data_IF_662335378035
#
_entry.id   IF_662335378035
#
_cell.length_a   1.000
_cell.length_b   1.000
_cell.length_c   1.000
_cell.angle_alpha   90.00
_cell.angle_beta   90.00
_cell.angle_gamma   90.00
#
_symmetry.space_group_name_H-M   'P 1'
#
loop_
_entity.id
_entity.type
_entity.pdbx_description
1 polymer ?
#
# COMPACT_ATOMS: atom_id res chain seq x y z
N UNK A 1 -20.98 -1.17 -14.20
CA UNK A 1 -19.56 -1.19 -13.96
C UNK A 1 -19.03 -0.05 -12.52
N UNK A 2 -19.52 1.11 -12.48
CA UNK A 2 -19.28 1.84 -11.18
C UNK A 2 -20.10 1.07 -9.77
N UNK A 3 -21.43 0.94 -9.95
CA UNK A 3 -21.84 0.60 -8.88
C UNK A 3 -21.68 -0.97 -8.17
N UNK A 4 -21.75 -2.18 -9.25
CA UNK A 4 -21.56 -3.33 -8.95
C UNK A 4 -19.81 -3.33 -7.83
N UNK A 5 -18.80 -2.50 -8.81
CA UNK A 5 -17.69 -2.74 -7.69
C UNK A 5 -17.94 -2.15 -6.93
N UNK A 6 -18.34 -1.34 -6.29
CA UNK A 6 -18.96 -0.65 -4.57
C UNK A 6 -19.39 -1.72 -3.99
N UNK A 7 -20.23 -2.49 -4.25
CA UNK A 7 -21.30 -3.57 -3.82
C UNK A 7 -20.63 -4.75 -3.35
N UNK A 8 -19.31 -5.05 -4.25
CA UNK A 8 -18.24 -6.14 -3.68
C UNK A 8 -17.34 -5.88 -3.10
N UNK A 9 -16.83 -4.62 -3.01
CA UNK A 9 -15.79 -3.64 -2.16
C UNK A 9 -16.82 -3.76 -0.75
N UNK A 10 -18.16 -3.48 -0.59
CA UNK A 10 -18.96 -3.04 0.94
C UNK A 10 -19.40 -4.88 1.25
N UNK A 11 -19.42 -5.80 0.32
CA UNK A 11 -19.94 -7.05 0.50
C UNK A 11 -18.31 -7.59 1.29
N UNK A 12 -17.32 -7.46 0.68
CA UNK A 12 -16.07 -7.88 1.38
C UNK A 12 -15.32 -7.27 2.53
N UNK A 13 -15.82 -6.36 2.75
CA UNK A 13 -15.98 -5.29 4.00
C UNK A 13 -16.69 -6.04 5.54
N UNK A 14 -18.03 -6.09 4.94
CA UNK A 14 -18.79 -6.41 6.21
C UNK A 14 -18.39 -8.37 6.71
N UNK A 15 -17.57 -8.68 5.32
CA UNK A 15 -17.46 -10.30 5.77
C UNK A 15 -16.39 -9.80 7.00
N UNK A 16 -15.34 -9.14 6.64
CA UNK A 16 -14.05 -9.34 7.37
C UNK A 16 -14.10 -8.35 8.96
N UNK A 17 -14.90 -7.25 8.76
CA UNK A 17 -15.53 -6.47 10.01
C UNK A 17 -16.34 -7.54 10.69
N UNK A 18 -17.03 -8.56 10.77
CA UNK A 18 -17.52 -10.03 11.47
C UNK A 18 -16.29 -10.74 11.58
N UNK A 19 -14.83 -10.82 11.10
CA UNK A 19 -14.30 -11.62 11.87
C UNK A 19 -13.18 -10.88 12.43
N UNK A 20 -13.01 -9.69 12.35
CA UNK A 20 -12.33 -8.54 12.94
C UNK A 20 -12.48 -6.87 12.84
N UNK A 21 -12.92 -6.50 14.00
CA UNK A 21 -13.05 -5.20 14.39
C UNK A 21 -11.93 -4.13 14.08
N UNK A 22 -11.02 -4.89 13.74
CA UNK A 22 -10.13 -3.96 13.99
C UNK A 22 -9.87 -3.20 12.19
N UNK A 23 -9.08 -2.23 12.12
CA UNK A 23 -9.43 -1.43 10.77
C UNK A 23 -8.23 -2.71 9.77
N UNK A 24 -8.12 -3.41 10.37
CA UNK A 24 -7.29 -4.62 9.26
C UNK A 24 -8.01 -5.16 8.24
N UNK A 25 -9.63 -4.97 7.67
CA UNK A 25 -10.45 -5.39 6.69
C UNK A 25 -10.27 -4.75 5.82
N UNK A 26 -9.87 -3.28 5.45
CA UNK A 26 -9.99 -2.95 4.51
C UNK A 26 -8.79 -2.93 3.74
N UNK A 27 -7.33 -3.35 4.57
CA UNK A 27 -6.13 -3.53 3.65
C UNK A 27 -6.35 -4.85 3.06
N UNK A 28 -7.06 -5.97 4.09
CA UNK A 28 -7.24 -7.00 3.58
C UNK A 28 -8.19 -7.14 2.39
N UNK A 29 -9.50 -6.25 2.43
CA UNK A 29 -9.79 -5.91 1.43
C UNK A 29 -9.54 -5.77 -0.42
N UNK A 30 -8.39 -4.50 0.46
CA UNK A 30 -7.46 -4.42 -1.11
C UNK A 30 -6.88 -4.86 -1.69
N UNK A 31 -5.69 -5.57 -0.51
CA UNK A 31 -5.52 -6.84 -1.13
C UNK A 31 -5.94 -7.83 -2.36
N UNK A 32 -7.00 -8.33 -1.54
CA UNK A 32 -7.96 -9.00 -2.47
C UNK A 32 -8.78 -8.79 -3.64
N UNK A 33 -9.11 -7.26 -3.74
CA UNK A 33 -9.38 -7.20 -4.87
C UNK A 33 -8.50 -6.42 -6.22
N UNK A 34 -7.28 -6.13 -5.46
CA UNK A 34 -6.08 -5.61 -6.63
C UNK A 34 -5.54 -6.96 -6.79
N UNK A 35 -5.78 -8.00 -6.48
CA UNK A 35 -5.35 -9.27 -6.65
C UNK A 35 -3.28 -9.18 -6.36
N UNK A 36 -2.92 -8.50 -5.29
CA UNK A 36 -1.90 -8.02 -5.03
C UNK A 36 -1.37 -8.96 -3.91
N UNK A 37 -0.07 -9.47 -3.80
CA UNK A 37 0.30 -10.15 -2.50
C UNK A 37 0.24 -9.50 -1.07
N UNK A 38 -0.06 -8.08 -0.90
CA UNK A 38 0.00 -7.35 0.08
C UNK A 38 -0.80 -5.99 -0.36
N UNK A 39 -1.67 -5.23 0.89
CA UNK A 39 -1.90 -3.86 0.59
C UNK A 39 -1.16 -3.48 1.74
N UNK A 40 -1.30 -1.90 1.56
CA UNK A 40 -0.76 -1.27 3.07
C UNK A 40 -1.66 0.25 2.76
N UNK A 41 -2.32 0.79 3.40
CA UNK A 41 -2.65 2.49 3.51
C UNK A 41 -2.29 3.19 4.86
N UNK A 42 -1.85 4.32 4.50
CA UNK A 42 -1.21 5.44 5.52
C UNK A 42 -2.20 6.54 4.43
N UNK A 43 -2.32 7.49 5.85
CA UNK A 43 -3.35 8.90 5.27
C UNK A 43 -2.15 10.15 5.63
N UNK A 44 -1.70 10.63 4.39
CA UNK A 44 -0.93 11.87 4.98
C UNK A 44 -1.33 13.23 4.70
N UNK A 45 -1.43 13.93 5.58
CA UNK A 45 -2.06 15.41 6.20
C UNK A 45 -1.20 16.62 5.05
N UNK A 46 -2.14 17.42 4.66
CA UNK A 46 -0.99 18.51 4.19
C UNK A 46 -0.04 18.93 4.94
N UNK A 47 -0.12 19.00 5.94
CA UNK A 47 1.68 19.73 6.53
C UNK A 47 2.93 18.58 6.89
N UNK A 48 2.34 17.33 6.23
CA UNK A 48 3.58 17.03 5.58
C UNK A 48 3.63 15.22 6.67
N UNK A 49 2.44 15.56 8.07
CA UNK A 49 2.58 14.14 9.18
C UNK A 49 2.13 12.94 7.94
N UNK A 50 2.26 11.98 8.28
CA UNK A 50 2.11 10.08 7.28
C UNK A 50 1.56 9.45 8.92
N UNK A 51 0.33 8.99 8.81
CA UNK A 51 0.00 7.67 9.75
C UNK A 51 -0.45 6.68 9.18
N UNK A 52 -0.10 5.40 9.77
CA UNK A 52 -0.84 4.25 9.16
C UNK A 52 -1.71 4.17 9.65
N UNK A 53 -2.77 3.29 8.74
CA UNK A 53 -4.21 3.05 9.36
C UNK A 53 -4.25 1.56 8.97
N UNK A 54 -3.37 0.70 8.40
CA UNK A 54 -3.71 -0.98 7.84
C UNK A 54 -2.33 -1.17 7.71
N UNK A 55 -2.30 -2.49 7.41
CA UNK A 55 -1.71 -3.49 6.51
C UNK A 55 -2.29 -4.63 6.78
N UNK A 56 -2.30 -5.02 5.34
CA UNK A 56 -2.63 -6.50 5.49
C UNK A 56 -1.56 -8.31 5.59
N UNK A 57 -0.72 -7.60 5.71
CA UNK A 57 0.62 -8.44 6.33
C UNK A 57 1.70 -7.81 6.62
N UNK A 58 2.99 -8.81 7.01
CA UNK A 58 4.53 -7.78 7.88
C UNK A 58 5.01 -7.38 6.61
N UNK A 59 4.82 -7.73 5.12
CA UNK A 59 5.62 -6.87 4.01
C UNK A 59 4.84 -5.67 3.74
N UNK A 60 3.30 -5.61 3.77
CA UNK A 60 2.94 -4.36 3.35
C UNK A 60 3.39 -3.52 4.16
N UNK A 61 3.22 -3.69 6.20
CA UNK A 61 3.47 -3.63 6.90
C UNK A 61 4.73 -2.39 6.70
N UNK A 62 5.79 -3.45 6.76
CA UNK A 62 6.83 -3.28 6.70
C UNK A 62 7.17 -1.90 5.67
N UNK A 63 6.80 -1.90 4.02
CA UNK A 63 6.68 -1.08 3.28
C UNK A 63 6.45 -0.04 3.49
N UNK A 64 5.14 0.10 4.05
CA UNK A 64 4.61 1.76 4.40
C UNK A 64 5.61 1.98 5.82
N UNK A 65 6.44 1.35 6.27
CA UNK A 65 7.30 2.01 7.72
C UNK A 65 8.93 2.01 6.48
N UNK A 66 9.24 1.73 5.31
CA UNK A 66 10.07 2.23 4.59
C UNK A 66 9.63 3.71 4.24
N UNK A 67 8.87 3.48 3.85
CA UNK A 67 7.83 4.67 3.14
C UNK A 67 8.31 6.31 3.88
N UNK A 68 7.68 6.15 5.44
CA UNK A 68 7.63 6.63 6.63
C UNK A 68 9.04 7.16 6.72
N UNK A 69 10.10 6.06 6.98
CA UNK A 69 11.62 6.36 7.48
C UNK A 69 12.39 7.09 6.15
N UNK A 70 12.15 6.80 4.90
CA UNK A 70 13.27 7.15 4.19
C UNK A 70 12.38 8.71 3.19
N UNK A 71 10.94 8.77 3.23
CA UNK A 71 9.81 9.76 2.56
C UNK A 71 10.73 9.30 0.95
N UNK A 72 10.56 7.96 0.29
CA UNK A 72 10.82 7.39 -0.87
C UNK A 72 9.81 6.50 -1.09
N UNK A 73 9.64 5.78 -2.04
CA UNK A 73 8.53 4.64 -2.30
C UNK A 73 7.21 5.60 -3.05
N UNK A 74 6.09 4.56 -3.77
CA UNK A 74 5.22 4.65 -4.52
C UNK A 74 4.34 5.54 -3.89
N UNK A 75 3.89 5.24 -2.55
CA UNK A 75 2.93 5.86 -1.80
C UNK A 75 2.93 7.80 -1.53
N UNK A 76 4.44 7.50 -0.84
CA UNK A 76 4.92 8.94 -0.81
C UNK A 76 4.78 9.60 -2.30
N UNK A 77 5.31 9.12 -2.84
CA UNK A 77 5.60 9.69 -4.48
C UNK A 77 3.83 10.32 -4.99
N UNK A 78 3.25 9.07 -4.66
CA UNK A 78 1.87 9.49 -5.28
C UNK A 78 1.31 10.76 -4.25
N UNK A 79 1.61 11.10 -2.63
CA UNK A 79 1.15 11.46 -1.87
C UNK A 79 1.37 13.00 -2.64
N UNK A 80 2.63 13.52 -2.73
CA UNK A 80 3.70 14.32 -3.41
C UNK A 80 3.27 15.09 -4.90
N UNK A 81 2.88 13.96 -5.65
CA UNK A 81 2.29 14.18 -7.61
C UNK A 81 0.98 14.43 -7.25
N UNK A 82 0.25 13.49 -6.67
CA UNK A 82 -1.32 13.49 -6.98
C UNK A 82 -1.10 12.42 -7.84
N UNK A 83 -0.62 11.88 -8.26
CA UNK A 83 -0.56 10.20 -9.11
C UNK A 83 0.03 9.25 -8.89
N UNK A 84 -0.50 8.56 -9.01
CA UNK A 84 -0.15 6.37 -8.85
C UNK A 84 1.34 6.26 -9.66
N UNK A 85 2.14 5.89 -8.51
CA UNK A 85 3.33 5.63 -8.65
C UNK A 85 3.49 4.00 -9.18
N UNK A 86 3.68 3.72 -10.08
CA UNK A 86 3.53 1.62 -10.31
C UNK A 86 4.89 1.28 -10.64
N UNK A 87 5.84 0.75 -10.33
CA UNK A 87 6.77 -0.37 -10.33
C UNK A 87 6.93 -1.49 -10.27
N UNK A 88 6.82 -2.11 -11.22
CA UNK A 88 6.91 -3.76 -11.71
C UNK A 88 8.03 -4.31 -11.38
N UNK A 89 9.10 -3.88 -11.33
CA UNK A 89 10.31 -4.41 -11.18
C UNK A 89 11.72 -3.61 -10.12
N UNK A 90 11.42 -3.97 -8.99
CA UNK A 90 12.19 -2.72 -7.60
C UNK A 90 13.75 -2.94 -8.17
N UNK A 91 14.56 -3.81 -8.52
CA UNK A 91 15.50 -4.30 -9.03
C UNK A 91 15.67 -3.47 -10.80
N UNK A 92 14.35 -3.11 -11.49
CA UNK A 92 14.67 -2.67 -12.45
C UNK A 92 14.60 -0.71 -12.51
N UNK A 93 14.57 -0.76 -13.76
CA UNK A 93 15.15 1.54 -13.84
C UNK A 93 14.07 2.16 -13.19
N UNK A 94 12.92 1.52 -12.93
CA UNK A 94 11.85 2.40 -12.30
C UNK A 94 11.87 2.05 -10.74
N UNK A 95 12.67 0.87 -9.88
CA UNK A 95 13.18 0.87 -8.65
C UNK A 95 14.00 1.74 -8.28
N UNK A 96 15.34 1.83 -9.11
CA UNK A 96 16.57 2.87 -9.01
C UNK A 96 16.64 4.05 -8.85
N UNK A 97 15.53 4.82 -8.67
CA UNK A 97 14.97 6.25 -8.37
C UNK A 97 14.98 6.68 -6.71
N UNK A 98 14.29 5.53 -6.19
CA UNK A 98 14.42 5.66 -4.69
C UNK A 98 15.73 4.83 -4.13
N UNK A 99 16.60 5.64 -3.47
CA UNK A 99 17.93 4.96 -3.12
C UNK A 99 18.05 4.21 -2.04
N UNK A 100 17.14 4.72 -1.08
CA UNK A 100 16.67 3.63 -0.08
C UNK A 100 15.84 2.78 0.29
N UNK A 101 14.43 3.06 -0.10
CA UNK A 101 13.67 2.17 -0.58
C UNK A 101 13.61 0.77 -0.90
N UNK A 102 13.67 1.33 -2.62
CA UNK A 102 14.31 -0.17 -3.26
C UNK A 102 14.75 -1.26 -2.45
N UNK A 103 15.93 -1.05 -1.87
CA UNK A 103 16.68 -2.28 -1.67
C UNK A 103 16.22 -2.62 -0.20
N UNK A 104 15.91 -2.17 0.30
CA UNK A 104 15.23 -2.49 1.82
C UNK A 104 13.69 -3.03 1.64
N UNK A 105 12.91 -2.71 0.29
CA UNK A 105 12.19 -3.27 -0.28
C UNK A 105 12.15 -4.24 -0.40
N UNK A 106 13.10 -5.15 -1.57
CA UNK A 106 13.77 -5.83 -2.28
C UNK A 106 14.17 -6.87 -0.95
N UNK A 107 14.42 -6.60 0.34
CA UNK A 107 15.02 -7.28 1.44
C UNK A 107 13.80 -8.10 1.97
N UNK A 108 12.93 -7.19 2.27
CA UNK A 108 11.65 -7.52 2.89
C UNK A 108 10.70 -8.59 2.07
N UNK A 109 10.68 -8.93 0.86
CA UNK A 109 10.85 -9.49 0.22
C UNK A 109 9.83 -9.30 -1.12
N UNK A 110 9.55 -8.11 -1.23
CA UNK A 110 8.77 -7.13 -2.53
C UNK A 110 9.78 -7.29 -3.87
N UNK A 111 9.03 -7.56 -4.70
CA UNK A 111 9.46 -7.21 -6.33
C UNK A 111 8.90 -6.23 -6.62
N UNK A 112 7.19 -5.94 -6.72
CA UNK A 112 6.55 -5.02 -7.31
C UNK A 112 6.43 -4.30 -5.98
N UNK A 113 6.14 -2.75 -6.61
CA UNK A 113 5.65 -2.03 -5.63
C UNK A 113 4.04 -0.89 -6.31
N UNK A 114 2.99 -0.42 -5.98
CA UNK A 114 2.28 0.22 -6.66
C UNK A 114 1.18 1.14 -5.56
N UNK A 115 1.53 2.49 -5.45
CA UNK A 115 0.97 3.37 -4.95
C UNK A 115 0.16 4.77 -5.61
#
# INVERSE_FOLDING_TARGET
MSTERLIDIFTLMANHESEDPHGSSLCSVAKEITELSGAGISITSEDGGQEQLCASNDVAQGLLDLEMTFNEGPGHDASQNGTASEVSDLMGEGGQRWTFYSPEAVKLGARAVFG
#
